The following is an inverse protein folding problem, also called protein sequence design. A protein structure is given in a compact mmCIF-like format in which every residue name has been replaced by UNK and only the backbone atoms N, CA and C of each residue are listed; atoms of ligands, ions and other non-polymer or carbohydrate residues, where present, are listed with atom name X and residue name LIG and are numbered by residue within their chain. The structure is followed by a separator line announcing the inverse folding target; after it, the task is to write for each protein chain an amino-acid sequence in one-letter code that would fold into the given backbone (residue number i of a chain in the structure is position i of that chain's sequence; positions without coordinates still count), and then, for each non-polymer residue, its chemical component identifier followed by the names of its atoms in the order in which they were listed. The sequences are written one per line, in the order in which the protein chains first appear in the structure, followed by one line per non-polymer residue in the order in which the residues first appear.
data_IF_010784307902
#
_entry.id   IF_010784307902
#
_cell.length_a   1.000
_cell.length_b   1.000
_cell.length_c   1.000
_cell.angle_alpha   90.00
_cell.angle_beta   90.00
_cell.angle_gamma   90.00
#
_symmetry.space_group_name_H-M   'P 1'
#
loop_
_entity.id
_entity.type
_entity.pdbx_description
1 polymer ?
#
# COMPACT_ATOMS: atom_id res chain seq x y z
N UNK A 1 -14.53 -9.38 0.78
CA UNK A 1 -15.03 -9.72 1.97
C UNK A 1 -14.31 -8.43 2.34
N UNK A 2 -14.71 -7.58 2.92
CA UNK A 2 -13.94 -6.48 3.96
C UNK A 2 -14.12 -6.33 5.29
N UNK A 3 -13.19 -6.49 6.30
CA UNK A 3 -13.24 -6.45 7.70
C UNK A 3 -12.11 -5.47 8.41
N UNK A 4 -12.39 -5.48 9.50
CA UNK A 4 -11.18 -4.57 9.93
C UNK A 4 -9.93 -5.05 10.46
N UNK A 5 -8.73 -4.23 10.45
CA UNK A 5 -7.20 -4.87 11.14
C UNK A 5 -7.43 -5.49 12.04
N UNK A 6 -8.04 -4.63 13.13
CA UNK A 6 -8.74 -5.25 14.59
C UNK A 6 -9.26 -6.16 14.72
N UNK A 7 -9.80 -6.80 13.98
CA UNK A 7 -10.65 -8.36 13.46
C UNK A 7 -9.67 -9.25 12.92
N UNK A 8 -9.06 -8.99 12.57
CA UNK A 8 -7.51 -9.78 11.92
C UNK A 8 -6.50 -10.94 13.01
N UNK A 9 -6.09 -11.75 12.70
CA UNK A 9 -4.79 -12.60 13.26
C UNK A 9 -3.87 -12.25 12.46
N UNK A 10 -2.76 -11.81 12.64
CA UNK A 10 -0.96 -11.90 11.71
C UNK A 10 -0.42 -12.85 12.39
N UNK A 11 0.06 -13.75 11.81
CA UNK A 11 1.28 -14.75 12.40
C UNK A 11 2.61 -14.49 10.98
N UNK A 12 3.99 -15.44 11.06
CA UNK A 12 4.20 -15.84 10.20
C UNK A 12 3.87 -16.25 9.08
N UNK A 13 2.89 -17.12 9.04
CA UNK A 13 1.85 -17.64 7.63
C UNK A 13 0.94 -16.37 6.92
N UNK A 14 0.96 -15.36 7.63
CA UNK A 14 0.08 -14.33 6.59
C UNK A 14 -0.88 -13.84 7.66
N UNK A 15 -2.03 -12.74 7.19
CA UNK A 15 -3.21 -12.93 7.66
C UNK A 15 -4.24 -13.85 7.62
N UNK A 16 -4.84 -13.81 9.03
CA UNK A 16 -5.90 -14.82 9.30
C UNK A 16 -7.04 -14.11 9.83
N UNK A 17 -8.48 -14.68 9.23
CA UNK A 17 -10.04 -13.89 9.84
C UNK A 17 -10.41 -15.09 10.43
N UNK A 18 -10.93 -15.50 11.98
CA UNK A 18 -11.53 -16.16 12.52
C UNK A 18 -10.91 -17.59 12.05
N UNK A 19 -9.57 -17.68 12.30
CA UNK A 19 -8.70 -18.41 12.13
C UNK A 19 -8.21 -19.50 10.91
N UNK A 20 -8.78 -18.68 9.97
CA UNK A 20 -8.19 -18.97 8.30
C UNK A 20 -7.88 -18.11 7.38
N UNK A 21 -6.71 -18.37 6.77
CA UNK A 21 -6.22 -17.70 5.70
C UNK A 21 -7.40 -16.61 5.07
N UNK A 22 -6.69 -15.07 5.35
CA UNK A 22 -8.19 -14.43 4.56
C UNK A 22 -7.94 -14.03 3.00
N UNK A 23 -8.78 -13.70 2.42
CA UNK A 23 -9.08 -13.53 1.10
C UNK A 23 -9.86 -12.04 1.29
N UNK A 24 -9.49 -11.30 1.24
CA UNK A 24 -10.58 -9.64 0.57
C UNK A 24 -9.61 -8.88 1.16
N UNK A 25 -9.96 -7.28 1.29
CA UNK A 25 -9.95 -5.97 1.76
C UNK A 25 -9.25 -6.13 3.42
N UNK A 26 -8.58 -5.89 4.18
CA UNK A 26 -8.21 -5.20 5.21
C UNK A 26 -8.27 -4.26 5.63
N UNK A 27 -9.09 -3.45 5.98
CA UNK A 27 -8.78 -1.79 6.40
C UNK A 27 -8.63 -1.53 7.92
N UNK A 28 -7.78 -0.33 8.20
CA UNK A 28 -7.71 0.15 9.40
C UNK A 28 -8.42 1.56 8.91
N UNK A 29 -9.39 1.84 10.41
CA UNK A 29 -10.42 2.95 10.40
C UNK A 29 -10.04 3.85 12.06
N UNK A 30 -9.79 4.99 11.30
CA UNK A 30 -9.29 5.84 12.67
C UNK A 30 -10.54 6.14 13.54
N UNK A 31 -10.63 6.64 15.03
CA UNK A 31 -11.36 7.03 15.80
C UNK A 31 -12.22 8.04 15.56
N UNK A 32 -11.62 9.19 14.18
CA UNK A 32 -13.13 9.84 14.02
C UNK A 32 -14.16 9.15 12.62
N UNK A 33 -13.80 7.58 12.48
CA UNK A 33 -14.03 7.19 11.29
C UNK A 33 -13.25 7.20 9.81
N UNK A 34 -12.32 8.37 9.88
CA UNK A 34 -11.08 8.18 8.47
C UNK A 34 -10.95 7.26 8.36
N UNK A 35 -10.88 6.01 6.90
CA UNK A 35 -10.07 5.42 6.69
C UNK A 35 -8.49 5.51 6.49
N UNK A 36 -7.59 4.96 7.04
CA UNK A 36 -6.00 4.82 7.38
C UNK A 36 -5.58 4.51 6.61
N UNK A 37 -5.53 3.18 6.57
CA UNK A 37 -5.17 1.82 5.26
C UNK A 37 -5.90 1.04 5.00
N UNK A 38 -5.72 0.45 3.20
CA UNK A 38 -6.74 -0.67 2.62
C UNK A 38 -5.39 -1.20 2.60
N UNK A 39 -5.32 -2.92 2.67
CA UNK A 39 -4.79 -3.76 1.84
C UNK A 39 -5.54 -4.59 1.25
N UNK A 40 -5.12 -5.48 0.17
CA UNK A 40 -6.02 -6.82 -0.19
C UNK A 40 -4.71 -7.81 -0.02
N UNK A 41 -5.52 -8.60 0.27
CA UNK A 41 -5.08 -10.53 0.58
C UNK A 41 -5.64 -11.19 -0.10
N UNK A 42 -5.09 -12.19 -0.67
CA UNK A 42 -5.39 -13.88 -0.90
C UNK A 42 -4.64 -14.59 -0.67
N UNK A 43 -5.61 -15.32 0.34
CA UNK A 43 -4.83 -16.84 1.26
C UNK A 43 -3.91 -16.70 2.21
N UNK A 44 -4.51 -15.16 2.62
CA UNK A 44 -3.26 -14.60 3.99
C UNK A 44 -2.08 -14.07 3.76
N UNK A 45 -1.92 -13.71 2.26
CA UNK A 45 -0.89 -12.83 1.52
C UNK A 45 -1.17 -11.70 0.80
N UNK A 46 -0.27 -10.76 1.15
CA UNK A 46 -0.89 -9.60 0.14
C UNK A 46 -0.79 -9.95 -1.08
N UNK A 47 -2.05 -9.55 -1.94
CA UNK A 47 -2.15 -9.30 -3.50
C UNK A 47 -3.25 -8.82 -3.51
N UNK A 48 -2.87 -7.59 -4.91
CA UNK A 48 -3.83 -6.73 -5.34
C UNK A 48 -3.76 -5.24 -4.39
N UNK A 49 -3.75 -3.97 -4.87
CA UNK A 49 -4.15 -2.86 -4.66
C UNK A 49 -4.02 -2.84 -3.28
N UNK A 50 -3.12 -1.92 -2.49
CA UNK A 50 -3.27 -0.89 -1.65
C UNK A 50 -3.08 0.39 -1.28
N UNK A 51 -3.95 1.27 -0.16
CA UNK A 51 -3.52 2.61 -0.49
C UNK A 51 -3.76 2.45 0.91
N UNK A 52 -2.61 3.83 1.96
CA UNK A 52 -2.92 4.57 2.98
C UNK A 52 -2.96 6.50 3.07
N UNK A 53 -3.95 6.43 4.17
CA UNK A 53 -3.99 7.98 4.02
C UNK A 53 -3.42 8.55 5.17
N UNK A 54 -3.10 10.20 4.67
CA UNK A 54 -2.63 10.81 6.08
C UNK A 54 -3.85 11.55 6.73
N UNK A 55 -4.87 12.06 6.17
CA UNK A 55 -6.72 12.00 6.62
C UNK A 55 -7.32 11.61 5.67
N UNK A 56 -8.75 12.43 5.41
CA UNK A 56 -9.82 11.25 5.05
C UNK A 56 -10.03 11.31 3.38
N UNK A 57 -9.43 12.70 2.83
CA UNK A 57 -10.12 12.43 1.54
C UNK A 57 -8.86 12.03 0.40
N UNK A 58 -7.70 11.83 0.70
CA UNK A 58 -6.48 11.79 -0.04
C UNK A 58 -5.87 10.29 0.38
N UNK A 59 -5.18 9.72 -0.42
CA UNK A 59 -4.55 7.96 -0.10
C UNK A 59 -3.17 9.54 -0.32
N UNK A 60 -1.71 9.11 0.77
CA UNK A 60 -0.88 9.43 0.48
C UNK A 60 0.72 8.15 0.19
N UNK A 61 -0.31 7.19 0.10
CA UNK A 61 0.55 6.28 -0.51
C UNK A 61 -0.39 5.39 -1.20
N UNK A 62 -0.23 4.64 -2.30
CA UNK A 62 -1.04 3.84 -3.37
C UNK A 62 0.06 2.92 -4.04
N UNK A 63 -0.29 1.15 -4.00
CA UNK A 63 0.26 0.52 -5.14
C UNK A 63 -0.33 -0.89 -5.34
N UNK A 64 0.35 -1.98 -6.03
CA UNK A 64 0.34 -3.02 -6.06
C UNK A 64 1.06 -3.85 -5.37
N UNK A 65 0.81 -4.52 -4.47
CA UNK A 65 0.90 -6.28 -4.59
C UNK A 65 0.71 -7.27 -4.72
N UNK A 66 1.68 -8.19 -4.83
CA UNK A 66 1.28 -9.79 -5.99
C UNK A 66 2.10 -10.22 -5.20
N UNK A 67 2.02 -11.61 -4.22
CA UNK A 67 2.51 -12.56 -3.46
C UNK A 67 3.29 -12.23 -2.75
N UNK A 68 2.87 -10.95 -1.56
CA UNK A 68 3.81 -10.68 -0.70
C UNK A 68 4.75 -9.48 -1.27
N UNK A 69 4.94 -9.09 -2.94
CA UNK A 69 5.96 -8.43 -3.36
C UNK A 69 5.66 -7.20 -3.98
N UNK A 70 5.99 -5.96 -3.66
CA UNK A 70 5.76 -4.78 -4.84
C UNK A 70 5.49 -5.31 -6.44
N UNK A 71 4.27 -4.81 -6.45
CA UNK A 71 4.42 -5.09 -8.37
C UNK A 71 3.90 -4.04 -9.09
N UNK A 72 4.21 -3.71 -10.07
CA UNK A 72 3.71 -2.17 -11.09
C UNK A 72 4.29 -1.04 -10.52
N UNK A 73 3.65 -0.05 -10.52
CA UNK A 73 4.11 1.81 -9.61
C UNK A 73 3.08 1.74 -8.32
N UNK A 74 4.22 1.74 -7.10
CA UNK A 74 3.83 2.72 -6.37
C UNK A 74 3.84 4.28 -6.31
N UNK A 75 2.98 4.46 -5.64
CA UNK A 75 3.22 6.51 -5.81
C UNK A 75 3.43 6.61 -3.92
N UNK A 76 3.76 7.56 -3.71
CA UNK A 76 3.85 8.46 -2.50
C UNK A 76 3.41 9.99 -2.57
N UNK A 77 2.82 10.37 -2.27
CA UNK A 77 2.74 11.81 -2.21
C UNK A 77 2.99 12.72 -0.95
N UNK A 78 2.97 14.24 -0.90
CA UNK A 78 3.50 15.16 -0.12
C UNK A 78 2.10 15.49 0.51
N UNK A 79 2.13 16.06 1.60
CA UNK A 79 0.48 16.38 2.43
C UNK A 79 -0.36 17.43 1.39
N UNK A 80 0.61 18.55 0.54
CA UNK A 80 0.15 19.40 -0.41
C UNK A 80 -0.45 18.87 -1.51
N UNK A 81 -0.01 17.52 -1.94
CA UNK A 81 -1.06 16.44 -2.52
C UNK A 81 0.27 16.20 -4.07
N UNK A 82 1.30 17.32 -3.82
CA UNK A 82 2.41 16.94 -5.22
C UNK A 82 3.27 15.54 -4.65
N UNK A 83 3.73 14.60 -6.28
CA UNK A 83 4.56 13.71 -5.90
C UNK A 83 5.48 13.72 -5.40
N UNK A 84 5.73 12.52 -4.49
CA UNK A 84 7.02 12.69 -3.62
C UNK A 84 7.65 11.89 -3.63
N UNK A 85 7.19 10.71 -4.21
CA UNK A 85 8.16 9.24 -4.38
C UNK A 85 7.17 8.72 -5.43
N UNK A 86 8.22 7.77 -7.03
CA UNK A 86 7.35 6.78 -7.42
C UNK A 86 8.36 5.88 -8.01
N UNK A 87 7.95 4.84 -7.61
CA UNK A 87 8.77 3.42 -7.84
C UNK A 87 8.04 2.28 -8.65
N UNK A 88 8.87 1.92 -9.86
CA UNK A 88 8.44 0.61 -10.70
C UNK A 88 9.21 -0.45 -10.02
N UNK A 89 8.26 -1.32 -10.00
CA UNK A 89 8.41 -2.73 -9.77
C UNK A 89 8.11 -3.97 -11.02
N UNK A 90 9.04 -5.07 -11.35
CA UNK A 90 8.69 -6.15 -12.20
C UNK A 90 7.79 -7.31 -11.27
N UNK A 91 7.55 -8.07 -12.17
CA UNK A 91 6.65 -9.12 -12.03
C UNK A 91 7.33 -9.76 -10.07
N UNK A 92 8.55 -9.71 -10.38
CA UNK A 92 9.67 -10.39 -9.03
C UNK A 92 9.90 -9.69 -7.74
N UNK A 93 9.00 -8.35 -8.30
CA UNK A 93 9.66 -7.26 -7.34
C UNK A 93 10.44 -6.37 -7.21
N UNK A 94 11.38 -6.68 -8.36
CA UNK A 94 12.43 -5.87 -8.66
C UNK A 94 12.63 -4.45 -9.20
N UNK A 95 13.17 -3.53 -8.60
CA UNK A 95 12.77 -1.91 -8.34
C UNK A 95 13.62 -2.07 -10.04
N UNK A 96 12.92 -1.39 -11.17
CA UNK A 96 12.54 -1.20 -12.70
C UNK A 96 13.74 0.49 -12.26
N UNK A 97 12.64 1.35 -11.26
CA UNK A 97 13.22 2.49 -11.53
C UNK A 97 12.39 3.53 -10.11
N UNK A 98 13.06 4.46 -9.60
CA UNK A 98 12.68 5.07 -8.96
C UNK A 98 13.09 6.35 -8.92
N UNK A 99 12.11 7.03 -8.67
CA UNK A 99 11.66 8.91 -9.16
C UNK A 99 11.62 9.96 -7.40
N UNK A 100 12.40 10.64 -7.02
CA UNK A 100 11.76 11.62 -6.26
C UNK A 100 11.20 13.21 -6.48
N UNK A 101 10.65 13.39 -5.78
CA UNK A 101 10.54 14.89 -5.96
C UNK A 101 10.57 16.19 -4.43
N UNK A 102 10.95 16.84 -4.28
CA UNK A 102 10.41 17.72 -3.27
C UNK A 102 8.78 18.41 -3.23
N UNK A 103 8.37 19.23 -2.40
CA UNK A 103 7.07 19.37 -2.53
C UNK A 103 7.29 20.90 -3.38
N UNK A 104 8.10 21.14 -4.17
CA UNK A 104 7.46 22.29 -5.24
C UNK A 104 7.47 21.53 -6.49
N UNK A 105 7.45 20.38 -6.46
CA UNK A 105 7.37 19.40 -7.58
C UNK A 105 8.33 19.06 -8.42
N UNK A 106 9.83 20.21 -7.90
CA UNK A 106 10.91 19.75 -8.83
C UNK A 106 11.89 17.91 -8.39
N UNK A 107 11.89 17.75 -9.27
CA UNK A 107 12.53 15.99 -9.58
C UNK A 107 13.67 16.58 -8.50
N UNK A 108 14.11 15.73 -7.67
CA UNK A 108 15.17 15.58 -7.11
C UNK A 108 16.30 14.49 -6.87
N UNK A 109 15.61 12.91 -7.13
CA UNK A 109 16.16 12.18 -7.37
C UNK A 109 15.72 11.58 -8.64
N UNK A 110 16.56 10.25 -9.75
CA UNK A 110 16.08 9.43 -10.53
C UNK A 110 17.09 8.72 -10.47
N UNK A 111 16.86 7.26 -10.50
CA UNK A 111 17.32 6.23 -11.02
C UNK A 111 16.87 5.09 -11.57
N UNK A 112 17.30 4.54 -12.83
CA UNK A 112 16.93 3.47 -13.30
C UNK A 112 17.38 2.54 -13.87
N UNK A 113 17.25 1.13 -13.19
CA UNK A 113 17.75 -0.39 -13.17
C UNK A 113 18.39 -0.68 -14.13
#
# INVERSE_FOLDING_TARGET
MRVNIEDTEDDYNGVLYEGTPFTGEVVEVGTNGNLISLYTYYTGVQDGPYSEWYGPDRPFKQGMMKFGMPNGVNRQWHPNGQLALETEFDDQGRQLYRREWDENGTLTYEHVA
#
